data_IF_686212815768
#
_entry.id   IF_686212815768
#
_cell.length_a   1.000
_cell.length_b   1.000
_cell.length_c   1.000
_cell.angle_alpha   90.00
_cell.angle_beta   90.00
_cell.angle_gamma   90.00
#
_symmetry.space_group_name_H-M   'P 1'
#
loop_
_entity.id
_entity.type
_entity.pdbx_description
1 polymer ?
#
# COMPACT_ATOMS: atom_id res chain seq x y z
N UNK A 1 -39.54 22.40 -7.21
CA UNK A 1 -39.54 21.55 -5.76
C UNK A 1 -38.05 22.29 -5.33
N UNK A 2 -37.85 22.98 -4.81
CA UNK A 2 -36.62 23.28 -4.26
C UNK A 2 -36.10 24.18 -2.62
N UNK A 3 -36.83 22.94 -1.70
CA UNK A 3 -36.32 23.35 -0.02
C UNK A 3 -35.39 22.35 0.19
N UNK A 4 -34.81 22.15 0.44
CA UNK A 4 -33.67 20.85 0.41
C UNK A 4 -32.53 21.55 1.19
N UNK A 5 -33.15 21.56 3.01
CA UNK A 5 -32.12 21.88 4.01
C UNK A 5 -30.57 21.27 3.25
N UNK A 6 -29.72 21.95 3.62
CA UNK A 6 -27.91 22.00 3.74
C UNK A 6 -27.63 21.22 4.62
N UNK A 7 -27.96 20.03 4.08
CA UNK A 7 -27.24 18.78 5.29
C UNK A 7 -25.60 19.00 5.97
N UNK A 8 -24.83 19.70 5.28
CA UNK A 8 -23.45 20.04 5.68
C UNK A 8 -23.26 21.61 5.80
N UNK A 9 -24.02 21.33 6.81
CA UNK A 9 -23.52 22.87 7.58
C UNK A 9 -22.29 23.08 8.42
N UNK A 10 -22.22 24.50 8.61
CA UNK A 10 -21.23 24.99 9.51
C UNK A 10 -21.16 24.62 11.05
N UNK A 11 -22.27 23.90 11.13
CA UNK A 11 -22.51 22.84 12.36
C UNK A 11 -21.98 21.76 12.46
N UNK A 12 -22.84 21.16 10.86
CA UNK A 12 -21.76 19.95 10.83
C UNK A 12 -20.52 19.31 11.13
N UNK A 13 -19.72 20.55 10.74
CA UNK A 13 -17.77 20.50 10.43
C UNK A 13 -17.93 20.86 11.52
N UNK A 14 -18.19 21.90 12.15
CA UNK A 14 -17.73 21.69 13.97
C UNK A 14 -17.95 20.41 14.43
N UNK A 15 -18.70 19.40 14.21
CA UNK A 15 -19.02 18.62 15.29
C UNK A 15 -18.10 17.22 14.32
N UNK A 16 -17.90 17.41 12.94
CA UNK A 16 -17.43 16.20 12.60
C UNK A 16 -16.35 15.48 12.94
N UNK A 17 -16.35 14.71 13.27
CA UNK A 17 -14.85 13.85 13.93
C UNK A 17 -14.52 13.35 13.14
N UNK A 18 -13.57 12.93 12.34
CA UNK A 18 -13.01 12.62 11.22
C UNK A 18 -12.50 10.99 11.81
N UNK A 19 -12.61 10.16 10.51
CA UNK A 19 -11.89 8.87 10.92
C UNK A 19 -10.55 8.47 10.78
N UNK A 20 -9.67 7.82 11.35
CA UNK A 20 -8.41 7.99 11.12
C UNK A 20 -7.91 8.28 9.86
N UNK A 21 -6.56 8.66 9.39
CA UNK A 21 -6.33 8.78 7.92
C UNK A 21 -6.03 7.64 6.96
N UNK A 22 -5.53 6.26 7.83
CA UNK A 22 -5.47 5.06 7.08
C UNK A 22 -7.13 4.33 6.96
N UNK A 23 -8.24 4.90 7.50
CA UNK A 23 -9.42 4.31 7.76
C UNK A 23 -10.17 4.90 6.20
N UNK A 24 -10.34 6.64 6.84
CA UNK A 24 -10.27 7.46 5.27
C UNK A 24 -9.87 7.19 3.84
N UNK A 25 -8.03 6.68 3.93
CA UNK A 25 -7.65 6.46 2.68
C UNK A 25 -8.03 4.68 2.40
N UNK A 26 -8.98 4.04 3.29
CA UNK A 26 -9.41 2.69 2.85
C UNK A 26 -8.46 1.63 2.58
N UNK A 27 -7.31 2.10 3.44
CA UNK A 27 -6.28 0.56 3.69
C UNK A 27 -6.14 0.00 4.82
N UNK A 28 -6.62 0.23 5.84
CA UNK A 28 -6.42 -0.53 7.19
C UNK A 28 -7.85 -0.51 7.32
N UNK A 29 -8.23 -1.52 8.18
CA UNK A 29 -8.89 -2.09 8.90
C UNK A 29 -8.47 -2.35 10.46
N UNK A 30 -9.10 -1.56 11.91
CA UNK A 30 -8.15 -1.26 12.33
C UNK A 30 -8.86 -2.22 13.54
N UNK A 31 -9.79 -2.69 13.89
CA UNK A 31 -10.79 -3.75 13.94
C UNK A 31 -9.58 -5.38 14.03
N UNK A 32 -9.28 -5.50 12.97
CA UNK A 32 -8.39 -6.79 12.53
C UNK A 32 -6.74 -6.53 13.03
N UNK A 33 -6.23 -4.94 12.24
CA UNK A 33 -4.84 -5.02 12.65
C UNK A 33 -4.69 -4.74 14.65
N UNK A 34 -5.81 -4.30 15.21
CA UNK A 34 -5.58 -4.65 16.72
C UNK A 34 -5.22 -5.58 17.19
N UNK A 35 -5.55 -6.86 16.54
CA UNK A 35 -6.00 -8.18 17.35
C UNK A 35 -4.53 -9.06 16.61
N UNK A 36 -4.01 -8.71 15.30
CA UNK A 36 -2.90 -8.79 15.00
C UNK A 36 -1.72 -8.43 15.55
N UNK A 37 -1.37 -7.36 15.69
CA UNK A 37 -0.28 -6.64 16.74
C UNK A 37 -0.91 -6.64 17.99
N UNK A 38 -1.56 -7.35 18.82
CA UNK A 38 -1.81 -7.02 19.99
C UNK A 38 -0.83 -8.32 20.53
N UNK A 39 0.13 -7.98 21.57
CA UNK A 39 1.43 -8.57 22.20
C UNK A 39 0.82 -8.81 23.63
N UNK A 40 1.52 -10.15 24.27
CA UNK A 40 0.81 -10.31 25.48
C UNK A 40 1.75 -9.51 26.28
N UNK A 41 2.05 -9.19 27.72
CA UNK A 41 2.15 -7.82 27.93
C UNK A 41 3.74 -8.69 28.67
N UNK A 42 3.35 -9.98 28.98
CA UNK A 42 4.28 -10.39 29.61
C UNK A 42 5.42 -10.87 29.03
N UNK A 43 5.01 -10.63 27.46
CA UNK A 43 6.16 -10.94 26.62
C UNK A 43 6.93 -10.12 26.25
N UNK A 44 7.07 -8.58 26.79
CA UNK A 44 7.34 -7.30 27.17
C UNK A 44 7.82 -7.00 25.41
N UNK A 45 9.22 -6.64 25.11
CA UNK A 45 9.60 -6.50 24.23
C UNK A 45 9.75 -7.68 22.61
N UNK A 46 9.09 -8.41 23.26
CA UNK A 46 9.49 -9.70 22.43
C UNK A 46 8.11 -9.19 20.95
N UNK A 47 8.95 -8.77 19.39
CA UNK A 47 8.10 -8.57 18.64
C UNK A 47 6.71 -9.26 18.03
N UNK A 48 5.81 -9.14 17.75
CA UNK A 48 5.16 -10.31 17.37
C UNK A 48 5.03 -10.19 15.94
N UNK A 49 5.71 -10.47 15.13
CA UNK A 49 6.07 -10.89 13.37
C UNK A 49 4.63 -11.13 12.60
N UNK A 50 4.14 -10.28 11.33
CA UNK A 50 3.31 -10.67 10.77
C UNK A 50 3.77 -10.79 9.13
N UNK A 51 3.53 -11.61 8.81
CA UNK A 51 3.75 -11.82 7.16
C UNK A 51 2.85 -10.95 6.21
N UNK A 52 2.60 -9.57 6.17
CA UNK A 52 2.05 -8.74 5.25
C UNK A 52 1.83 -9.05 3.86
N UNK A 53 1.19 -9.32 3.27
CA UNK A 53 0.58 -9.42 2.01
C UNK A 53 -0.06 -8.54 1.00
N UNK A 54 0.13 -8.27 -0.27
CA UNK A 54 -0.24 -7.26 -0.52
C UNK A 54 -0.41 -7.23 -1.93
N UNK A 55 -1.36 -7.08 -2.73
CA UNK A 55 -1.55 -7.11 -4.21
C UNK A 55 -1.64 -5.90 -4.86
N UNK A 56 -1.25 -5.40 -5.54
CA UNK A 56 -1.57 -4.45 -6.75
C UNK A 56 -1.78 -4.67 -7.71
N UNK A 57 -2.08 -3.99 -8.80
CA UNK A 57 -2.63 -4.61 -10.12
C UNK A 57 -1.43 -5.18 -11.15
N UNK A 58 -0.20 -4.79 -10.83
CA UNK A 58 1.07 -5.27 -11.17
C UNK A 58 2.45 -5.74 -10.75
N UNK A 59 1.71 -5.97 -9.28
CA UNK A 59 2.67 -6.16 -8.45
C UNK A 59 2.29 -7.02 -7.52
N UNK A 60 3.16 -7.62 -6.58
CA UNK A 60 2.96 -8.54 -5.49
C UNK A 60 4.00 -8.23 -4.24
N UNK A 61 3.33 -7.36 -3.04
CA UNK A 61 4.10 -7.19 -1.82
C UNK A 61 4.30 -7.85 -1.01
N UNK A 62 5.86 -8.37 -0.77
CA UNK A 62 5.18 -9.81 0.34
C UNK A 62 6.86 -9.07 1.50
N UNK A 63 5.89 -8.78 2.72
CA UNK A 63 6.51 -8.37 4.07
C UNK A 63 6.67 -8.69 5.40
N UNK A 64 8.10 -9.28 5.89
CA UNK A 64 7.75 -9.04 7.35
C UNK A 64 7.61 -7.67 8.16
N UNK A 65 6.71 -7.68 9.05
CA UNK A 65 6.87 -6.65 9.97
C UNK A 65 6.32 -6.89 11.17
N UNK A 66 6.94 -5.49 12.24
CA UNK A 66 6.60 -6.15 13.56
C UNK A 66 6.21 -4.25 13.64
N UNK A 67 5.09 -4.37 14.69
CA UNK A 67 4.51 -3.25 15.31
C UNK A 67 5.94 -2.07 16.61
N UNK A 68 5.91 -1.25 16.14
CA UNK A 68 6.34 -0.39 17.39
C UNK A 68 5.59 0.74 17.45
N UNK A 69 5.94 1.84 18.99
CA UNK A 69 4.60 2.94 19.00
C UNK A 69 4.89 3.90 17.81
N UNK A 70 6.35 3.99 17.32
CA UNK A 70 6.17 4.92 16.01
C UNK A 70 6.00 4.50 15.00
N UNK A 71 5.99 3.25 14.27
CA UNK A 71 5.30 2.81 13.05
C UNK A 71 5.44 1.15 13.13
N UNK A 72 5.20 0.29 12.05
CA UNK A 72 5.72 -0.37 11.82
C UNK A 72 7.16 -0.75 11.47
N UNK A 73 8.39 -1.44 12.06
CA UNK A 73 9.48 -2.11 11.57
C UNK A 73 9.37 -2.81 10.44
N UNK A 74 10.10 -2.91 9.12
CA UNK A 74 9.90 -3.88 8.53
C UNK A 74 11.21 -4.63 8.32
N UNK A 75 11.59 -6.19 8.74
CA UNK A 75 12.32 -6.79 9.39
C UNK A 75 13.34 -7.23 7.63
N UNK A 76 12.05 -7.94 6.52
CA UNK A 76 12.40 -8.15 4.82
C UNK A 76 11.54 -8.06 4.16
N UNK A 77 11.20 -7.64 2.98
CA UNK A 77 10.44 -7.60 2.08
C UNK A 77 10.84 -8.37 0.69
N UNK A 78 9.98 -8.72 -0.38
CA UNK A 78 9.84 -8.91 -1.50
C UNK A 78 9.26 -8.48 -1.92
N UNK A 79 8.81 -8.55 -3.50
CA UNK A 79 8.58 -8.01 -4.18
C UNK A 79 8.22 -9.10 -5.89
N UNK A 80 6.73 -8.88 -6.53
CA UNK A 80 7.18 -9.70 -7.81
C UNK A 80 7.80 -9.02 -9.09
N UNK A 81 8.28 -7.53 -8.74
CA UNK A 81 9.15 -7.00 -10.13
C UNK A 81 10.81 -7.37 -9.89
N UNK A 82 10.83 -7.92 -8.68
CA UNK A 82 12.20 -8.39 -9.04
C UNK A 82 12.70 -9.74 -9.52
N UNK A 83 11.42 -10.31 -9.61
CA UNK A 83 11.50 -11.84 -10.07
C UNK A 83 12.01 -12.16 -11.37
N UNK A 84 12.10 -11.08 -11.99
CA UNK A 84 12.47 -11.03 -13.55
C UNK A 84 14.05 -11.94 -13.38
N UNK A 85 14.57 -11.02 -12.05
CA UNK A 85 16.17 -11.34 -11.99
C UNK A 85 16.21 -13.05 -11.42
N UNK A 86 15.46 -13.25 -11.31
CA UNK A 86 15.17 -14.79 -10.97
C UNK A 86 15.25 -15.86 -12.27
N UNK A 87 14.52 -15.07 -13.57
CA UNK A 87 14.35 -15.40 -14.60
C UNK A 87 12.58 -15.86 -14.53
N UNK A 88 11.72 -15.14 -14.06
CA UNK A 88 10.44 -15.20 -14.38
C UNK A 88 10.11 -13.45 -14.56
N UNK A 89 9.56 -13.50 -16.25
CA UNK A 89 9.85 -12.28 -16.62
C UNK A 89 8.53 -11.95 -16.99
N UNK A 90 7.98 -12.40 -17.33
CA UNK A 90 5.70 -12.24 -17.19
C UNK A 90 5.23 -12.70 -16.06
N UNK A 91 3.79 -12.71 -16.01
CA UNK A 91 2.88 -12.95 -15.38
C UNK A 91 3.08 -12.53 -13.58
N UNK A 92 3.81 -11.66 -13.59
CA UNK A 92 3.87 -11.22 -11.91
C UNK A 92 2.87 -11.08 -11.25
N UNK A 93 1.28 -11.00 -11.46
CA UNK A 93 1.04 -11.03 -10.44
C UNK A 93 -0.27 -12.34 -10.65
N UNK A 94 0.26 -13.57 -11.05
CA UNK A 94 -0.92 -14.70 -10.69
C UNK A 94 -0.24 -15.53 -9.42
N UNK A 95 -0.76 -16.41 -9.31
CA UNK A 95 -0.51 -17.39 -8.30
C UNK A 95 0.56 -17.92 -8.03
N UNK A 96 1.12 -18.25 -8.98
CA UNK A 96 2.59 -18.71 -8.80
C UNK A 96 3.90 -17.92 -8.85
N UNK A 97 3.77 -16.97 -9.31
CA UNK A 97 4.51 -15.51 -8.64
C UNK A 97 4.65 -15.22 -7.53
N UNK A 98 2.91 -15.42 -7.08
CA UNK A 98 2.58 -15.21 -5.25
C UNK A 98 3.71 -16.13 -4.78
N UNK A 99 3.64 -17.50 -5.20
CA UNK A 99 4.24 -18.56 -4.56
C UNK A 99 5.84 -18.03 -4.54
N UNK A 100 6.29 -17.79 -5.22
CA UNK A 100 7.93 -17.23 -5.66
C UNK A 100 8.14 -15.98 -4.68
N UNK A 101 7.22 -14.98 -4.78
CA UNK A 101 7.47 -13.80 -4.00
C UNK A 101 7.46 -14.57 -2.35
N UNK A 102 6.65 -15.59 -1.99
CA UNK A 102 6.78 -15.97 -0.80
C UNK A 102 7.71 -16.32 0.05
N UNK A 103 8.09 -17.69 -1.06
CA UNK A 103 9.27 -18.18 -0.89
C UNK A 103 10.98 -17.05 -1.18
N UNK A 104 10.51 -16.29 -1.99
CA UNK A 104 11.94 -15.27 -1.47
C UNK A 104 11.92 -14.55 -0.30
N UNK A 105 10.84 -14.24 0.06
CA UNK A 105 10.85 -13.13 1.25
C UNK A 105 11.40 -14.60 2.64
N UNK A 106 10.68 -15.43 2.60
CA UNK A 106 11.46 -16.88 3.63
C UNK A 106 12.70 -16.87 3.73
N UNK A 107 13.57 -17.39 2.56
CA UNK A 107 14.68 -17.18 2.44
C UNK A 107 15.50 -16.02 2.71
N UNK A 108 14.84 -15.01 2.20
CA UNK A 108 15.81 -14.02 2.63
C UNK A 108 15.73 -13.41 4.07
N UNK A 109 14.50 -13.86 4.85
CA UNK A 109 14.47 -14.01 6.35
C UNK A 109 15.40 -14.65 7.16
N UNK A 110 15.37 -16.08 7.00
CA UNK A 110 16.09 -16.88 7.40
C UNK A 110 17.54 -16.59 7.13
N UNK A 111 18.31 -16.45 6.02
CA UNK A 111 19.34 -16.00 5.77
C UNK A 111 19.79 -14.91 6.36
N UNK A 112 18.96 -13.90 6.78
CA UNK A 112 19.12 -12.66 7.67
C UNK A 112 19.66 -13.21 8.78
N UNK A 113 18.48 -14.09 9.44
CA UNK A 113 18.81 -14.76 10.87
C UNK A 113 19.75 -15.51 11.04
N UNK A 114 20.34 -16.07 10.03
CA UNK A 114 21.69 -17.06 10.16
C UNK A 114 20.84 -18.58 10.49
N UNK A 115 19.68 -18.77 10.10
CA UNK A 115 18.73 -20.18 9.95
C UNK A 115 18.27 -20.49 9.11
N UNK A 116 18.91 -20.35 7.39
CA UNK A 116 18.54 -20.68 6.71
C UNK A 116 19.03 -22.17 5.85
N UNK A 117 20.10 -22.59 6.77
CA UNK A 117 20.57 -23.99 6.56
C UNK A 117 19.45 -24.93 7.69
N UNK A 118 19.44 -24.64 8.55
CA UNK A 118 18.56 -25.34 9.52
C UNK A 118 16.71 -25.68 9.11
N UNK A 119 15.92 -24.61 8.44
CA UNK A 119 15.07 -24.40 8.17
C UNK A 119 15.10 -24.46 6.56
N UNK A 120 15.32 -25.19 5.81
CA UNK A 120 15.38 -25.56 4.32
C UNK A 120 14.22 -25.53 3.67
N UNK A 121 13.18 -26.04 4.40
CA UNK A 121 11.56 -26.17 4.05
C UNK A 121 11.10 -27.04 3.07
N UNK A 122 10.14 -26.91 2.37
CA UNK A 122 10.19 -28.83 1.17
C UNK A 122 10.74 -27.94 0.00
N UNK A 123 11.97 -28.72 -0.63
CA UNK A 123 12.62 -28.19 -1.75
C UNK A 123 12.29 -28.12 -2.88
N UNK A 124 11.23 -29.39 -2.81
CA UNK A 124 10.03 -29.47 -4.03
C UNK A 124 8.83 -28.91 -3.52
N UNK A 125 8.29 -28.29 -4.64
CA UNK A 125 6.70 -28.13 -4.34
C UNK A 125 6.06 -28.76 -4.49
N UNK A 126 5.19 -30.07 -3.81
CA UNK A 126 4.49 -31.16 -3.87
C UNK A 126 3.26 -30.52 -4.28
N UNK A 127 2.71 -29.13 -3.18
CA UNK A 127 1.39 -29.19 -2.92
C UNK A 127 0.82 -29.18 -1.93
N UNK A 128 1.15 -30.44 -0.84
CA UNK A 128 0.99 -30.77 0.48
C UNK A 128 1.09 -29.28 1.35
N UNK A 129 -0.20 -29.66 2.67
CA UNK A 129 -0.20 -29.17 3.43
C UNK A 129 1.33 -29.04 4.10
N UNK A 130 1.97 -28.22 4.43
CA UNK A 130 3.53 -28.32 5.35
C UNK A 130 3.86 -27.40 6.43
N UNK A 131 3.70 -27.64 7.19
CA UNK A 131 4.59 -26.95 8.70
C UNK A 131 5.71 -27.51 9.21
N UNK A 132 6.48 -26.32 9.45
CA UNK A 132 8.03 -26.63 9.59
C UNK A 132 7.89 -27.28 11.49
N UNK A 133 8.22 -28.32 11.71
CA UNK A 133 8.32 -28.96 12.92
C UNK A 133 10.06 -28.09 13.75
N UNK A 134 10.01 -28.01 15.00
CA UNK A 134 10.88 -27.13 15.39
C UNK A 134 11.82 -28.07 15.44
N UNK A 135 13.13 -27.65 15.44
CA UNK A 135 14.52 -28.58 15.47
C UNK A 135 14.99 -28.40 17.15
N UNK A 136 15.88 -29.19 16.99
CA UNK A 136 16.33 -29.34 18.79
C UNK A 136 16.98 -27.73 19.21
N UNK A 137 17.11 -27.18 18.25
CA UNK A 137 18.33 -25.82 18.47
C UNK A 137 17.55 -24.82 18.39
N UNK A 138 17.51 -23.79 17.68
CA UNK A 138 16.38 -22.68 17.71
C UNK A 138 14.74 -23.29 17.38
N UNK A 139 13.76 -22.50 17.33
CA UNK A 139 12.45 -22.28 17.20
C UNK A 139 12.33 -21.84 15.81
N UNK A 140 11.49 -22.47 14.84
CA UNK A 140 11.27 -21.64 13.31
C UNK A 140 10.74 -20.09 13.38
N UNK A 141 11.28 -19.15 12.60
CA UNK A 141 10.63 -18.26 12.70
C UNK A 141 9.11 -17.68 12.18
N UNK A 142 8.25 -17.38 13.73
CA UNK A 142 7.07 -17.32 13.66
C UNK A 142 6.82 -16.24 13.04
N UNK A 143 5.70 -16.02 12.46
CA UNK A 143 4.68 -15.03 11.82
C UNK A 143 3.30 -15.33 11.32
N UNK A 144 2.42 -14.43 11.52
CA UNK A 144 1.27 -14.14 10.87
C UNK A 144 0.84 -13.56 9.76
N UNK A 145 -0.13 -14.45 9.30
CA UNK A 145 -0.75 -13.89 8.21
C UNK A 145 -0.91 -12.59 7.96
N UNK A 146 -1.05 -11.53 7.69
CA UNK A 146 -2.23 -10.26 7.69
C UNK A 146 -2.04 -9.71 5.99
N UNK A 147 -3.41 -10.20 6.31
CA UNK A 147 -4.33 -10.22 4.12
C UNK A 147 -4.83 -8.78 4.76
N UNK A 148 -5.01 -8.07 5.10
CA UNK A 148 -5.53 -6.68 5.18
C UNK A 148 -6.82 -6.73 4.77
N UNK A 149 -7.13 -6.18 4.07
CA UNK A 149 -8.85 -5.70 3.45
C UNK A 149 -9.47 -6.94 2.61
N UNK A 150 -8.23 -7.87 2.11
CA UNK A 150 -8.79 -8.94 1.05
C UNK A 150 -9.78 -9.80 1.30
N UNK A 151 -10.23 -10.10 0.76
CA UNK A 151 -11.27 -11.62 1.55
C UNK A 151 -10.75 -12.60 1.23
N UNK A 152 -10.88 -13.23 2.30
CA UNK A 152 -10.42 -14.55 2.23
C UNK A 152 -11.21 -15.40 2.17
N UNK A 153 -11.08 -15.49 0.31
CA UNK A 153 -11.77 -16.69 -0.27
C UNK A 153 -10.74 -17.85 -0.41
N UNK A 154 -10.99 -18.90 -0.78
CA UNK A 154 -10.31 -20.27 -0.88
C UNK A 154 -10.05 -20.12 -2.40
N UNK A 155 -8.54 -20.69 -2.86
CA UNK A 155 -7.91 -20.07 -4.17
C UNK A 155 -7.29 -19.04 -3.81
N UNK A 156 -7.85 -18.20 -3.35
CA UNK A 156 -6.80 -16.37 -3.42
C UNK A 156 -4.99 -16.74 -3.49
N UNK A 157 -4.82 -15.54 -4.41
CA UNK A 157 -3.53 -15.58 -4.53
C UNK A 157 -2.47 -15.27 -3.28
N UNK A 158 -2.89 -14.94 -2.30
CA UNK A 158 -2.55 -14.49 -0.92
C UNK A 158 -2.32 -15.51 -0.05
N UNK A 159 -2.90 -16.39 -0.68
CA UNK A 159 -2.69 -18.37 -0.10
C UNK A 159 -1.18 -18.58 -0.71
N UNK A 160 -1.11 -18.02 -2.12
CA UNK A 160 -0.19 -18.87 -2.83
C UNK A 160 0.98 -17.77 -2.28
N UNK A 161 1.12 -16.80 -1.48
CA UNK A 161 2.20 -16.44 -0.95
C UNK A 161 2.55 -17.08 0.48
N UNK A 162 1.53 -17.16 0.86
CA UNK A 162 1.34 -17.96 2.32
C UNK A 162 2.27 -19.15 2.40
N UNK A 163 1.83 -20.01 1.15
CA UNK A 163 2.41 -21.46 0.54
C UNK A 163 3.34 -21.49 0.23
N UNK A 164 4.52 -20.54 -0.40
CA UNK A 164 5.14 -20.24 -0.85
C UNK A 164 6.61 -19.59 0.41
N UNK A 165 5.57 -18.99 1.42
CA UNK A 165 6.60 -18.65 2.59
C UNK A 165 6.51 -19.72 3.66
N UNK A 166 5.69 -21.14 3.34
CA UNK A 166 5.84 -21.88 4.31
C UNK A 166 7.25 -23.13 3.71
N UNK A 167 6.98 -23.33 2.84
CA UNK A 167 7.87 -24.52 1.90
C UNK A 167 9.21 -23.49 1.67
N UNK A 168 9.39 -22.37 2.11
CA UNK A 168 10.83 -21.49 2.22
C UNK A 168 10.75 -21.60 3.61
N UNK A 169 10.58 -22.11 4.97
CA UNK A 169 11.10 -22.29 5.71
C UNK A 169 10.42 -21.35 7.71
N UNK A 170 9.30 -20.98 6.29
CA UNK A 170 8.94 -19.75 7.68
C UNK A 170 7.64 -20.97 8.73
N UNK A 171 7.67 -20.27 9.73
CA UNK A 171 6.20 -20.49 10.36
C UNK A 171 5.13 -19.93 11.09
N UNK A 172 4.10 -19.99 10.01
CA UNK A 172 3.05 -19.67 9.90
C UNK A 172 1.88 -20.10 10.08
N UNK A 173 1.44 -20.20 11.44
CA UNK A 173 0.03 -20.75 11.55
C UNK A 173 -1.54 -20.41 10.27
N UNK A 174 -1.70 -21.63 9.96
CA UNK A 174 -2.54 -22.09 8.71
C UNK A 174 -3.13 -22.86 9.06
N UNK A 175 -4.43 -23.38 7.90
CA UNK A 175 -5.02 -24.66 7.44
C UNK A 175 -5.50 -24.84 6.03
N UNK A 176 -5.42 -25.81 5.81
CA UNK A 176 -5.34 -26.25 4.03
C UNK A 176 -6.46 -25.75 3.56
N UNK A 177 -7.92 -25.02 4.29
CA UNK A 177 -9.16 -25.10 3.69
C UNK A 177 -8.81 -23.53 3.09
N UNK A 178 -7.93 -22.62 2.84
CA UNK A 178 -7.76 -21.74 1.73
C UNK A 178 -7.31 -21.49 0.64
N UNK A 179 -6.43 -22.78 0.74
CA UNK A 179 -5.39 -22.90 -1.07
C UNK A 179 -6.07 -23.30 -1.97
N UNK A 180 -5.67 -23.50 -2.83
CA UNK A 180 -6.31 -23.70 -4.17
C UNK A 180 -6.17 -25.32 -4.73
N UNK A 181 -7.05 -25.72 -5.01
CA UNK A 181 -7.26 -27.06 -4.89
C UNK A 181 -8.27 -27.64 -3.70
N UNK A 182 -8.42 -26.63 -2.41
CA UNK A 182 -10.10 -27.45 -1.62
C UNK A 182 -10.99 -27.44 -2.35
N UNK A 183 -11.37 -28.90 -1.65
CA UNK A 183 -12.83 -29.03 -2.32
C UNK A 183 -13.57 -28.87 -0.81
N UNK A 184 -14.73 -28.28 -1.12
CA UNK A 184 -15.52 -28.17 0.28
C UNK A 184 -16.10 -29.18 0.56
N UNK A 185 -16.82 -30.23 -0.59
CA UNK A 185 -17.97 -31.22 -0.56
C UNK A 185 -16.54 -32.40 0.02
N UNK A 186 -15.68 -32.46 -0.19
CA UNK A 186 -14.57 -33.86 0.10
C UNK A 186 -14.04 -33.25 1.45
N UNK A 187 -14.18 -32.02 2.21
CA UNK A 187 -13.25 -31.66 2.65
C UNK A 187 -11.80 -31.83 2.94
N UNK A 188 -11.14 -32.26 1.77
CA UNK A 188 -10.04 -32.45 1.32
C UNK A 188 -9.35 -31.40 0.62
N UNK A 189 -7.74 -31.42 0.73
CA UNK A 189 -6.34 -30.70 0.07
C UNK A 189 -6.38 -31.59 -1.39
N UNK A 190 -6.68 -31.13 -2.74
CA UNK A 190 -6.64 -32.16 -3.66
C UNK A 190 -5.00 -31.38 -3.92
N UNK A 191 -3.87 -32.17 -3.14
CA UNK A 191 -2.55 -31.54 -3.18
C UNK A 191 -1.81 -31.74 -5.35
N UNK A 192 -2.58 -32.24 -5.67
CA UNK A 192 -2.23 -32.30 -7.41
C UNK A 192 -2.46 -30.75 -7.93
N UNK A 193 -3.67 -30.65 -7.74
CA UNK A 193 -4.48 -29.33 -8.33
C UNK A 193 -3.68 -28.11 -7.59
N UNK A 194 -3.63 -28.17 -6.28
CA UNK A 194 -2.70 -27.05 -5.34
C UNK A 194 -1.31 -26.79 -6.55
N UNK A 195 -0.08 -28.49 -6.37
CA UNK A 195 0.75 -28.38 -7.20
C UNK A 195 0.64 -27.45 -8.38
N UNK A 196 -0.33 -27.90 -9.23
CA UNK A 196 -0.74 -26.99 -10.59
C UNK A 196 -0.73 -25.74 -10.63
N UNK A 197 -1.22 -25.39 -9.67
CA UNK A 197 -1.60 -23.63 -9.30
C UNK A 197 -0.27 -23.08 -8.53
N UNK A 198 0.84 -24.00 -8.14
CA UNK A 198 2.26 -23.55 -7.70
C UNK A 198 2.91 -23.41 -9.12
N UNK A 199 3.03 -24.60 -10.05
CA UNK A 199 3.39 -24.35 -11.11
C UNK A 199 3.22 -23.62 -12.38
N UNK A 200 1.88 -22.62 -12.17
CA UNK A 200 1.77 -22.24 -13.03
C UNK A 200 0.42 -23.11 -14.18
N UNK A 201 0.28 -24.30 -14.12
CA UNK A 201 -0.22 -25.33 -14.88
C UNK A 201 -2.08 -25.08 -15.23
N UNK A 202 -2.31 -24.23 -14.68
CA UNK A 202 -3.44 -23.48 -14.95
C UNK A 202 -3.73 -22.30 -15.53
N UNK A 203 -2.94 -21.56 -16.27
CA UNK A 203 -2.37 -20.84 -17.32
C UNK A 203 -2.22 -21.64 -18.00
N UNK A 204 -1.13 -22.92 -18.11
CA UNK A 204 -0.93 -23.55 -19.46
C UNK A 204 -1.97 -23.97 -19.73
N UNK A 205 -3.03 -24.44 -19.09
CA UNK A 205 -3.96 -24.88 -19.81
C UNK A 205 -4.79 -24.24 -20.58
N UNK A 206 -5.19 -22.72 -19.63
CA UNK A 206 -5.49 -21.64 -20.44
C UNK A 206 -5.01 -20.94 -21.53
N UNK A 207 -3.90 -21.05 -21.83
CA UNK A 207 -3.08 -20.42 -23.45
C UNK A 207 -3.28 -22.28 -24.21
N UNK A 208 -3.45 -23.13 -23.73
CA UNK A 208 -4.21 -24.38 -25.09
C UNK A 208 -5.46 -24.03 -25.15
N UNK A 209 -6.00 -23.54 -24.59
CA UNK A 209 -7.96 -24.13 -24.84
C UNK A 209 -7.86 -22.62 -25.18
N UNK A 210 -6.74 -21.48 -25.37
CA UNK A 210 -7.16 -20.43 -26.31
C UNK A 210 -6.60 -20.30 -27.56
N UNK A 211 -5.58 -20.98 -27.32
CA UNK A 211 -5.14 -21.25 -28.69
C UNK A 211 -5.95 -22.40 -30.04
N UNK A 212 -6.98 -23.30 -29.16
CA UNK A 212 -7.45 -24.16 -30.44
C UNK A 212 -8.56 -23.21 -30.39
N UNK A 213 -9.56 -22.69 -29.42
CA UNK A 213 -11.04 -22.19 -29.48
C UNK A 213 -10.87 -20.53 -30.21
N UNK A 214 -9.81 -19.66 -29.86
CA UNK A 214 -10.29 -18.32 -29.75
C UNK A 214 -8.76 -18.20 -29.99
N UNK A 215 -8.03 -17.84 -31.30
CA UNK A 215 -6.81 -17.51 -31.43
C UNK A 215 -6.16 -15.83 -31.43
N UNK A 216 -7.59 -15.09 -31.70
CA UNK A 216 -7.39 -13.66 -31.36
C UNK A 216 -7.10 -13.19 -30.28
N UNK A 217 -7.65 -13.97 -29.12
CA UNK A 217 -7.90 -13.97 -27.95
C UNK A 217 -6.28 -13.89 -27.28
N UNK A 218 -5.91 -14.74 -27.75
CA UNK A 218 -4.80 -15.61 -27.41
C UNK A 218 -3.56 -14.82 -27.66
N UNK A 219 -3.54 -14.13 -28.87
CA UNK A 219 -2.39 -13.46 -29.24
C UNK A 219 -2.98 -11.54 -28.10
N UNK A 220 -3.56 -11.42 -28.05
CA UNK A 220 -3.93 -10.12 -27.00
C UNK A 220 -3.46 -10.47 -25.82
N UNK A 221 -3.99 -11.43 -24.96
CA UNK A 221 -3.84 -11.91 -24.17
C UNK A 221 -2.57 -11.71 -22.97
N UNK A 222 -1.73 -13.02 -24.23
CA UNK A 222 -0.51 -13.73 -24.03
C UNK A 222 0.77 -12.84 -25.02
N UNK A 223 0.62 -11.75 -25.11
CA UNK A 223 0.86 -10.83 -25.72
C UNK A 223 2.53 -10.73 -25.56
N UNK A 224 2.90 -10.47 -24.15
CA UNK A 224 4.01 -10.70 -23.71
C UNK A 224 4.66 -11.79 -23.53
N UNK A 225 4.07 -13.13 -23.38
CA UNK A 225 5.08 -14.02 -23.63
C UNK A 225 4.99 -14.84 -24.95
N UNK A 226 4.48 -14.57 -25.87
CA UNK A 226 4.60 -14.79 -27.15
C UNK A 226 5.67 -13.87 -27.36
N UNK A 227 6.13 -12.39 -27.23
CA UNK A 227 7.20 -11.79 -27.38
C UNK A 227 8.36 -12.10 -26.66
N UNK A 228 8.48 -13.19 -25.60
CA UNK A 228 9.60 -13.72 -25.17
C UNK A 228 9.43 -15.08 -25.26
N UNK A 229 8.94 -16.13 -26.47
CA UNK A 229 9.11 -17.24 -26.82
C UNK A 229 8.38 -18.26 -25.64
N UNK A 230 7.46 -17.94 -25.04
CA UNK A 230 7.33 -18.77 -23.28
C UNK A 230 5.74 -19.54 -23.97
N UNK A 231 6.20 -20.86 -24.49
CA UNK A 231 5.01 -21.30 -25.03
C UNK A 231 4.18 -22.34 -23.48
N UNK A 232 3.41 -22.72 -23.40
CA UNK A 232 2.41 -23.18 -22.21
C UNK A 232 3.23 -24.05 -21.63
N UNK A 233 4.19 -24.93 -22.56
CA UNK A 233 4.47 -26.49 -22.16
C UNK A 233 6.00 -26.35 -21.07
N UNK A 234 6.42 -25.26 -21.36
CA UNK A 234 7.90 -24.70 -20.88
C UNK A 234 7.60 -23.77 -19.78
N UNK A 235 6.49 -23.44 -19.20
CA UNK A 235 5.74 -23.02 -17.59
C UNK A 235 6.20 -23.52 -16.68
N UNK A 236 5.99 -24.79 -16.51
CA UNK A 236 6.62 -25.32 -15.13
C UNK A 236 7.82 -25.46 -15.23
N UNK A 237 8.87 -25.79 -16.31
CA UNK A 237 9.84 -26.06 -16.34
C UNK A 237 10.33 -24.45 -15.66
N UNK A 238 9.72 -23.42 -16.31
CA UNK A 238 10.38 -21.97 -15.94
C UNK A 238 10.05 -22.06 -14.58
N UNK A 239 8.80 -21.92 -13.65
CA UNK A 239 9.15 -21.88 -12.78
C UNK A 239 9.93 -22.62 -11.68
N UNK A 240 10.09 -24.02 -11.86
CA UNK A 240 11.13 -24.67 -11.33
C UNK A 240 12.55 -24.25 -11.28
N UNK A 241 12.70 -23.84 -12.26
CA UNK A 241 14.32 -22.86 -12.38
C UNK A 241 14.38 -21.37 -11.54
N UNK A 242 13.13 -21.06 -11.56
CA UNK A 242 12.97 -19.69 -10.58
C UNK A 242 12.93 -20.35 -8.67
N UNK A 243 12.35 -20.94 -8.75
CA UNK A 243 12.52 -21.51 -7.16
C UNK A 243 14.00 -21.86 -7.11
N UNK A 244 14.85 -22.58 -7.88
CA UNK A 244 15.98 -23.06 -7.29
C UNK A 244 16.22 -21.92 -7.36
N UNK A 245 17.00 -21.05 -8.03
CA UNK A 245 17.24 -19.85 -8.50
C UNK A 245 17.36 -18.44 -6.97
N UNK A 246 15.53 -18.84 -6.69
CA UNK A 246 15.51 -17.52 -5.54
C UNK A 246 16.12 -18.49 -4.25
N UNK A 247 16.40 -19.82 -4.22
CA UNK A 247 17.19 -20.64 -2.97
C UNK A 247 18.65 -20.32 -3.44
N UNK A 248 19.30 -19.98 -4.36
CA UNK A 248 20.92 -20.12 -4.50
C UNK A 248 21.36 -18.95 -3.98
N UNK A 249 20.21 -17.67 -4.33
CA UNK A 249 20.61 -16.18 -3.74
C UNK A 249 19.20 -15.43 -3.92
N UNK A 250 18.73 -15.27 -2.40
CA UNK A 250 17.70 -14.76 -1.79
C UNK A 250 18.06 -13.12 -2.29
N UNK A 251 18.92 -12.48 -2.67
CA UNK A 251 19.63 -11.08 -2.37
C UNK A 251 18.77 -10.07 -2.44
N UNK A 252 18.24 -9.27 -1.95
CA UNK A 252 17.81 -7.96 -2.54
C UNK A 252 19.01 -7.18 -3.25
N UNK A 253 19.47 -6.91 -4.51
CA UNK A 253 19.70 -6.35 -5.08
C UNK A 253 19.44 -4.37 -5.01
N UNK A 254 20.40 -3.80 -4.50
CA UNK A 254 20.09 -2.53 -3.93
C UNK A 254 20.52 -1.26 -5.23
N UNK A 255 19.97 -0.79 -5.69
CA UNK A 255 19.97 0.34 -6.22
C UNK A 255 21.66 1.28 -6.25
N UNK A 256 22.12 1.18 -7.32
CA UNK A 256 23.54 2.01 -7.42
C UNK A 256 23.44 3.39 -7.68
N UNK A 257 22.06 3.93 -8.13
CA UNK A 257 22.02 5.32 -8.88
C UNK A 257 22.70 6.26 -7.49
N UNK A 258 23.15 7.04 -7.59
CA UNK A 258 23.21 7.92 -6.60
C UNK A 258 22.05 9.18 -6.87
N UNK A 259 22.07 9.88 -5.47
CA UNK A 259 21.19 11.10 -5.43
C UNK A 259 21.97 12.33 -6.55
N UNK A 260 20.60 12.94 -6.85
CA UNK A 260 21.16 13.91 -7.92
C UNK A 260 22.14 15.17 -7.13
N UNK A 261 22.86 16.02 -8.10
CA UNK A 261 23.68 17.12 -7.32
C UNK A 261 22.87 17.74 -6.73
N UNK A 262 21.67 18.41 -7.64
CA UNK A 262 21.04 19.04 -7.06
C UNK A 262 19.68 18.96 -7.23
N UNK A 263 18.28 19.23 -6.19
CA UNK A 263 17.30 19.26 -6.13
C UNK A 263 16.21 19.75 -7.17
N UNK A 264 15.80 19.15 -8.10
CA UNK A 264 14.65 19.87 -9.18
C UNK A 264 13.26 19.67 -8.47
N UNK A 265 12.51 21.03 -8.10
CA UNK A 265 11.15 20.92 -7.35
C UNK A 265 10.05 20.82 -8.61
N UNK A 266 9.57 19.80 -8.19
CA UNK A 266 8.22 19.56 -9.65
C UNK A 266 6.95 20.39 -8.64
N UNK A 267 6.82 20.54 -7.66
CA UNK A 267 6.03 21.25 -6.89
C UNK A 267 5.67 22.55 -7.02
N UNK A 268 4.72 23.02 -7.03
CA UNK A 268 4.59 24.60 -6.60
C UNK A 268 4.63 25.12 -5.50
N UNK A 269 5.72 25.79 -5.51
CA UNK A 269 6.11 26.80 -4.12
C UNK A 269 4.83 26.90 -3.43
N UNK A 270 4.47 27.17 -1.81
CA UNK A 270 3.62 27.55 -1.17
C UNK A 270 3.79 29.17 -1.19
N UNK A 271 3.07 29.63 -1.75
CA UNK A 271 2.69 31.14 -1.51
C UNK A 271 3.22 31.25 0.10
N UNK A 272 3.73 32.84 0.20
CA UNK A 272 3.71 33.27 0.82
C UNK A 272 2.75 33.99 1.93
N UNK A 273 2.66 34.65 3.04
CA UNK A 273 1.46 35.16 3.33
C UNK A 273 1.26 36.96 2.80
N UNK A 274 2.29 37.34 2.10
CA UNK A 274 2.48 39.03 1.56
C UNK A 274 1.65 38.50 0.41
N UNK A 275 2.28 37.30 -0.41
CA UNK A 275 2.24 37.27 -2.13
C UNK A 275 0.20 36.73 -1.51
N UNK A 276 0.17 36.19 -0.99
CA UNK A 276 -1.65 35.80 -0.73
C UNK A 276 -2.40 37.76 -0.31
N UNK A 277 -1.94 38.14 0.32
CA UNK A 277 -2.40 39.19 0.91
C UNK A 277 -2.34 40.31 -0.91
N UNK A 278 -1.59 40.02 -1.53
CA UNK A 278 -1.29 41.07 -2.43
C UNK A 278 -2.08 40.85 -3.66
N UNK A 279 -2.49 39.12 -4.07
CA UNK A 279 -2.99 38.56 -4.89
C UNK A 279 -4.47 38.98 -4.59
N UNK A 280 -5.23 39.26 -3.39
CA UNK A 280 -5.80 39.60 -2.73
C UNK A 280 -6.57 41.09 -2.77
N UNK A 281 -5.48 41.84 -2.62
CA UNK A 281 -6.01 43.28 -3.23
C UNK A 281 -5.79 43.28 -4.47
N UNK A 282 -4.94 42.67 -5.80
CA UNK A 282 -5.05 42.78 -7.06
C UNK A 282 -5.92 42.54 -7.59
N UNK A 283 -7.12 41.54 -7.17
CA UNK A 283 -8.48 40.95 -7.22
C UNK A 283 -9.16 41.79 -7.07
N UNK A 284 -9.42 42.21 -5.65
CA UNK A 284 -10.68 43.59 -5.64
C UNK A 284 -10.24 44.37 -6.05
N UNK A 285 -9.28 45.22 -6.48
CA UNK A 285 -9.22 46.21 -7.39
C UNK A 285 -9.48 45.63 -9.03
N UNK A 286 -9.41 44.82 -9.53
CA UNK A 286 -10.18 44.20 -10.88
C UNK A 286 -10.94 44.03 -10.71
N UNK A 287 -12.10 43.76 -9.57
CA UNK A 287 -13.77 43.60 -9.29
C UNK A 287 -13.83 44.68 -9.39
N UNK A 288 -13.74 45.76 -8.42
CA UNK A 288 -14.47 47.71 -8.94
C UNK A 288 -13.98 48.01 -9.97
N UNK A 289 -12.81 47.78 -10.83
CA UNK A 289 -12.77 48.16 -12.29
C UNK A 289 -13.58 47.58 -13.45
N UNK A 290 -13.80 46.15 -13.17
CA UNK A 290 -15.27 45.50 -14.10
C UNK A 290 -16.08 46.14 -13.60
N UNK A 291 -16.84 46.45 -12.19
CA UNK A 291 -17.90 46.27 -11.92
C UNK A 291 -18.36 48.12 -12.47
N UNK A 292 -17.20 49.52 -12.28
CA UNK A 292 -17.23 50.07 -12.80
C UNK A 292 -17.30 50.65 -14.31
N UNK A 293 -17.34 49.99 -15.06
CA UNK A 293 -17.68 49.39 -16.47
C UNK A 293 -18.90 48.99 -17.31
N UNK A 294 -19.93 48.70 -16.07
CA UNK A 294 -21.00 48.43 -16.32
C UNK A 294 -21.63 49.00 -16.23
N UNK A 295 -21.59 49.87 -15.31
CA UNK A 295 -23.03 51.15 -14.80
C UNK A 295 -22.32 52.69 -15.63
N UNK A 296 -22.44 52.41 -16.91
CA UNK A 296 -23.27 53.81 -17.72
C UNK A 296 -24.80 53.17 -18.25
N UNK A 297 -25.19 53.73 -17.31
CA UNK A 297 -26.64 53.93 -17.15
C UNK A 297 -27.16 55.40 -16.00
N UNK A 298 -27.61 55.98 -16.09
CA UNK A 298 -27.48 56.89 -15.06
C UNK A 298 -27.74 56.91 -13.68
N UNK A 299 -27.66 57.47 -12.68
CA UNK A 299 -28.19 58.03 -11.16
C UNK A 299 -27.69 57.00 -10.38
N UNK A 300 -26.55 56.80 -9.19
CA UNK A 300 -26.60 56.41 -8.13
C UNK A 300 -25.38 57.11 -7.24
N UNK A 301 -25.43 58.02 -7.22
CA UNK A 301 -24.77 59.06 -6.01
C UNK A 301 -24.67 58.75 -4.46
N UNK A 302 -25.66 58.11 -4.09
CA UNK A 302 -25.70 57.30 -2.86
C UNK A 302 -25.08 56.15 -2.48
N UNK A 303 -24.78 55.04 -3.51
CA UNK A 303 -24.45 54.16 -2.91
C UNK A 303 -22.73 54.20 -2.99
N UNK A 304 -22.02 54.85 -3.20
CA UNK A 304 -20.40 55.30 -3.11
C UNK A 304 -20.11 55.51 -1.62
N UNK A 305 -20.93 56.00 -1.60
CA UNK A 305 -20.43 56.33 -0.35
C UNK A 305 -20.49 55.20 1.30
N UNK A 306 -21.64 54.56 0.87
CA UNK A 306 -21.90 53.48 1.63
C UNK A 306 -20.61 52.16 1.55
N UNK A 307 -20.19 52.15 -0.05
CA UNK A 307 -19.35 51.12 -0.16
C UNK A 307 -17.62 52.11 0.45
N UNK A 308 -17.56 52.91 0.48
CA UNK A 308 -16.40 53.34 0.94
C UNK A 308 -16.23 53.38 2.53
N UNK A 309 -17.53 53.83 3.09
CA UNK A 309 -17.67 53.53 4.88
C UNK A 309 -17.45 52.26 5.02
N UNK A 310 -17.98 51.29 4.47
CA UNK A 310 -17.87 49.53 4.61
C UNK A 310 -16.35 49.03 4.26
N UNK A 311 -15.67 49.90 3.48
CA UNK A 311 -13.78 49.74 3.05
C UNK A 311 -13.06 50.36 4.33
N UNK A 312 -13.41 52.00 4.84
CA UNK A 312 -12.85 52.37 6.05
C UNK A 312 -13.53 51.77 7.00
N UNK A 313 -14.45 50.95 7.52
CA UNK A 313 -14.93 50.05 8.55
C UNK A 313 -14.32 48.79 8.39
N UNK A 314 -13.90 48.43 7.62
CA UNK A 314 -13.18 47.29 7.14
C UNK A 314 -11.68 47.05 7.49
N UNK A 315 -11.02 48.48 7.08
CA UNK A 315 -9.82 48.74 7.27
C UNK A 315 -9.62 48.78 9.00
N UNK A 316 -10.61 49.81 9.66
CA UNK A 316 -10.39 50.31 11.02
C UNK A 316 -10.86 48.60 11.66
N UNK A 317 -11.65 47.99 11.26
CA UNK A 317 -11.60 46.22 12.38
C UNK A 317 -10.31 45.89 11.86
N UNK A 318 -10.19 45.75 10.54
CA UNK A 318 -8.79 44.94 10.63
C UNK A 318 -7.55 45.56 11.62
N UNK A 319 -7.37 46.80 11.22
CA UNK A 319 -6.24 47.51 11.95
C UNK A 319 -6.50 47.49 13.90
N UNK A 320 -7.66 47.39 14.35
CA UNK A 320 -7.93 47.00 15.29
C UNK A 320 -7.87 45.37 15.83
N UNK A 321 -8.29 44.81 15.38
CA UNK A 321 -7.54 43.19 15.14
C UNK A 321 -6.46 42.36 15.19
N UNK A 322 -5.60 43.64 14.64
CA UNK A 322 -3.97 43.73 13.94
C UNK A 322 -3.07 43.69 15.32
N UNK A 323 -3.89 45.28 15.94
CA UNK A 323 -3.51 45.87 17.16
C UNK A 323 -3.43 44.96 18.47
N UNK A 324 -4.99 44.22 18.75
CA UNK A 324 -5.22 43.73 19.41
C UNK A 324 -4.69 42.61 19.95
N UNK A 325 -4.32 41.45 18.55
CA UNK A 325 -3.36 39.95 18.29
C UNK A 325 -1.82 40.80 18.87
N UNK A 326 -1.70 42.05 18.32
CA UNK A 326 0.20 42.16 18.79
C UNK A 326 0.13 42.34 20.29
N UNK A 327 -0.71 42.94 20.98
CA UNK A 327 -0.74 42.97 22.25
C UNK A 327 -0.85 42.19 23.42
N UNK A 328 -1.42 41.18 22.15
CA UNK A 328 -1.57 39.55 23.24
C UNK A 328 -0.48 39.07 23.06
N UNK A 329 0.56 39.15 22.43
CA UNK A 329 1.65 38.82 22.14
C UNK A 329 3.01 39.06 22.78
N UNK A 330 2.76 40.50 22.48
CA UNK A 330 3.55 41.25 23.73
C UNK A 330 3.32 40.56 24.87
N UNK A 331 2.43 41.14 25.32
CA UNK A 331 1.71 40.73 27.10
C UNK A 331 2.10 38.97 27.35
N UNK A 332 2.32 38.15 26.62
CA UNK A 332 3.18 36.39 27.05
C UNK A 332 3.86 36.65 26.62
N UNK A 333 4.56 37.49 26.26
CA UNK A 333 6.47 37.43 26.33
C UNK A 333 7.17 37.95 27.48
N UNK A 334 5.94 38.63 27.74
CA UNK A 334 6.90 39.27 29.19
C UNK A 334 6.69 38.20 30.56
N UNK A 335 5.90 37.44 30.61
CA UNK A 335 6.10 36.22 31.34
C UNK A 335 7.01 35.37 31.14
N UNK A 336 7.76 34.70 30.45
CA UNK A 336 8.19 33.60 30.01
C UNK A 336 9.74 34.14 30.03
N UNK A 337 10.30 35.18 30.99
CA UNK A 337 11.61 35.57 30.71
C UNK A 337 12.06 36.50 32.21
N UNK A 338 12.07 35.99 33.23
CA UNK A 338 12.90 36.39 34.22
C UNK A 338 12.49 35.54 35.42
N UNK A 339 13.83 34.89 35.60
CA UNK A 339 14.22 34.12 36.90
C UNK A 339 14.09 32.21 36.37
#
# INVERSE_FOLDING_TARGET
MAFVKAQKTKAYFKRFQVKFKRRRQGKTDYRARIRLINQDKNKYNTPKYRFVVRFTNKDIIAQISSASIAGDHVLAAAYSHELPHYGLDVGLTNYAAAYCTGLLLARRVLRKLDMDKEYEGNVEATGEDFSVEPAESRRPFRALLDVGLVKTTTGNRVFGALKGALDGGLDIPHSDKRFAGFSKDNKQLDAEVHRKYIYGGHIAAYMNTLMEDEPEKYQSHFSEYIKKGIEADNIEAMYKKVHAAIRADPAGKKSEKQPPKQHKRYNLKKLTYEERKAKLIERLNALNAAAGNDDEDEDDDENMTALRVIANELEIFLTKVVSSMVLNFCGMLHIAGYS
#
